data_IF_938623934707
#
_entry.id   IF_938623934707
#
_cell.length_a   1.000
_cell.length_b   1.000
_cell.length_c   1.000
_cell.angle_alpha   90.00
_cell.angle_beta   90.00
_cell.angle_gamma   90.00
#
_symmetry.space_group_name_H-M   'P 1'
#
loop_
_entity.id
_entity.type
_entity.pdbx_description
1 polymer ?
#
# COMPACT_ATOMS: atom_id res chain seq x y z
N UNK A 1 -7.63 -21.65 -18.78
CA UNK A 1 -6.36 -21.60 -18.23
C UNK A 1 -6.92 -20.11 -18.34
N UNK A 2 -7.41 -19.27 -18.11
CA UNK A 2 -8.03 -17.95 -17.70
C UNK A 2 -7.94 -17.60 -16.52
N UNK A 3 -8.64 -18.85 -15.87
CA UNK A 3 -8.91 -18.34 -14.18
C UNK A 3 -7.71 -18.37 -13.62
N UNK A 4 -6.40 -19.48 -13.93
CA UNK A 4 -5.16 -18.89 -13.32
C UNK A 4 -4.76 -17.95 -13.13
N UNK A 5 -4.74 -17.04 -14.67
CA UNK A 5 -4.49 -15.94 -14.63
C UNK A 5 -5.11 -14.61 -13.55
N UNK A 6 -6.35 -14.87 -13.62
CA UNK A 6 -6.79 -13.90 -12.26
C UNK A 6 -6.96 -14.11 -11.03
N UNK A 7 -6.24 -15.77 -10.95
CA UNK A 7 -6.05 -15.76 -9.17
C UNK A 7 -4.52 -15.89 -8.91
N UNK A 8 -3.82 -15.56 -10.05
CA UNK A 8 -2.19 -15.23 -9.91
C UNK A 8 -2.00 -13.67 -9.95
N UNK A 9 -3.23 -12.56 -10.70
CA UNK A 9 -2.84 -11.45 -10.23
C UNK A 9 -3.23 -10.92 -8.90
N UNK A 10 -4.53 -11.78 -8.37
CA UNK A 10 -4.83 -11.35 -7.09
C UNK A 10 -4.05 -12.00 -6.27
N UNK A 11 -3.31 -12.90 -6.11
CA UNK A 11 -2.57 -13.41 -5.63
C UNK A 11 -1.34 -12.62 -5.23
N UNK A 12 -1.28 -11.67 -6.07
CA UNK A 12 0.35 -11.17 -6.30
C UNK A 12 0.45 -9.58 -5.98
N UNK A 13 -1.16 -9.10 -6.18
CA UNK A 13 -1.58 -7.71 -5.38
C UNK A 13 -1.70 -7.87 -4.09
N UNK A 14 -2.43 -8.92 -3.66
CA UNK A 14 -2.75 -9.28 -2.19
C UNK A 14 -1.55 -9.43 -1.12
N UNK A 15 -0.38 -9.88 -1.56
CA UNK A 15 0.87 -10.27 -1.41
C UNK A 15 1.29 -8.72 -1.05
N UNK A 16 1.27 -8.02 -2.14
CA UNK A 16 2.08 -6.44 -2.28
C UNK A 16 1.06 -5.53 -1.01
N UNK A 17 -0.12 -6.00 -0.99
CA UNK A 17 -1.16 -4.94 -0.63
C UNK A 17 -0.73 -5.62 1.10
N UNK A 18 -0.56 -6.69 1.57
CA UNK A 18 -0.17 -7.10 3.02
C UNK A 18 1.21 -6.42 3.06
N UNK A 19 1.96 -6.87 2.20
CA UNK A 19 3.47 -6.54 2.06
C UNK A 19 3.66 -4.55 2.68
N UNK A 20 2.64 -3.61 2.39
CA UNK A 20 2.15 -2.47 2.78
C UNK A 20 2.20 -2.14 4.24
N UNK A 21 1.31 -2.85 4.36
CA UNK A 21 0.73 -2.84 5.78
C UNK A 21 1.82 -3.28 6.69
N UNK A 22 2.39 -4.27 5.96
CA UNK A 22 3.78 -4.80 7.10
C UNK A 22 5.03 -3.67 7.40
N UNK A 23 4.83 -3.01 6.13
CA UNK A 23 6.05 -1.72 5.64
C UNK A 23 5.36 -0.78 7.00
N UNK A 24 4.43 -0.39 6.98
CA UNK A 24 3.28 0.75 7.50
C UNK A 24 3.68 0.32 8.85
N UNK A 25 3.21 -0.63 9.58
CA UNK A 25 3.57 -1.54 10.76
C UNK A 25 5.50 -1.30 11.27
N UNK A 26 5.73 -1.57 10.55
CA UNK A 26 7.56 -1.36 10.65
C UNK A 26 8.12 0.18 10.79
N UNK A 27 7.79 1.19 10.18
CA UNK A 27 7.73 2.28 10.53
C UNK A 27 7.21 2.80 11.44
N UNK A 28 5.98 2.74 11.98
CA UNK A 28 6.08 2.90 13.49
C UNK A 28 6.46 2.20 14.90
N UNK A 29 6.72 1.00 14.89
CA UNK A 29 7.45 0.48 15.24
C UNK A 29 8.91 1.05 15.48
N UNK A 30 9.47 1.71 14.50
CA UNK A 30 10.92 2.30 14.79
C UNK A 30 10.80 3.32 15.34
N UNK A 31 9.59 4.39 14.28
CA UNK A 31 9.43 5.42 15.37
C UNK A 31 8.91 5.44 16.70
N UNK A 32 8.58 4.30 17.87
CA UNK A 32 8.17 4.51 18.92
C UNK A 32 9.75 3.89 19.44
N UNK A 33 10.54 3.29 19.05
CA UNK A 33 12.07 3.31 19.38
C UNK A 33 13.15 4.19 19.18
N UNK A 34 12.67 5.32 18.36
CA UNK A 34 13.51 6.33 18.36
C UNK A 34 13.12 7.20 19.44
N UNK A 35 11.95 7.51 19.43
CA UNK A 35 11.48 8.32 20.93
C UNK A 35 11.93 7.87 21.69
N UNK A 36 11.71 6.77 22.53
CA UNK A 36 12.94 5.70 23.42
C UNK A 36 14.44 6.28 23.35
N UNK A 37 14.54 6.24 22.06
CA UNK A 37 16.77 6.10 22.37
C UNK A 37 16.83 7.62 22.22
N UNK A 38 15.98 8.72 21.99
CA UNK A 38 15.63 10.19 21.91
C UNK A 38 16.21 10.80 23.43
N UNK A 39 14.91 10.39 23.58
CA UNK A 39 15.19 9.74 25.55
C UNK A 39 16.15 9.92 26.51
N UNK A 40 16.38 8.28 25.94
CA UNK A 40 17.59 7.97 26.64
C UNK A 40 18.95 8.99 26.49
N UNK A 41 19.59 9.27 24.81
CA UNK A 41 20.74 10.18 24.73
C UNK A 41 20.13 11.22 24.82
N UNK A 42 19.12 12.03 25.33
CA UNK A 42 18.93 13.38 25.61
C UNK A 42 18.87 14.03 24.34
N UNK A 43 18.71 13.77 22.73
CA UNK A 43 18.52 14.00 22.07
C UNK A 43 17.56 15.63 21.70
N UNK A 44 17.94 16.56 20.87
CA UNK A 44 17.04 17.69 20.77
C UNK A 44 16.02 17.01 19.96
N UNK A 45 14.60 17.87 20.59
CA UNK A 45 13.32 17.46 20.98
C UNK A 45 12.96 17.64 19.26
N UNK A 46 13.34 18.82 18.60
CA UNK A 46 13.28 18.96 17.31
C UNK A 46 14.10 18.17 16.20
N UNK A 47 15.28 17.50 16.16
CA UNK A 47 15.47 16.58 15.74
C UNK A 47 15.08 15.42 15.37
N UNK A 48 14.44 14.82 16.74
CA UNK A 48 13.49 13.85 16.53
C UNK A 48 11.88 14.13 15.80
N UNK A 49 11.78 15.54 16.07
CA UNK A 49 10.52 15.36 15.35
C UNK A 49 10.52 15.96 13.51
N UNK A 50 11.77 16.16 13.16
CA UNK A 50 11.96 16.23 11.90
C UNK A 50 11.83 14.61 11.29
N UNK A 51 12.78 13.51 12.40
CA UNK A 51 12.98 12.54 11.66
C UNK A 51 11.36 11.75 11.94
N UNK A 52 10.87 11.60 12.69
CA UNK A 52 9.49 11.36 12.74
C UNK A 52 8.46 11.77 11.77
N UNK A 53 8.78 12.87 11.59
CA UNK A 53 7.80 14.10 10.01
C UNK A 53 8.15 13.37 8.65
N UNK A 54 9.95 12.69 8.34
CA UNK A 54 10.03 11.90 7.35
C UNK A 54 9.58 10.33 7.57
N UNK A 55 9.87 9.56 8.67
CA UNK A 55 9.34 8.57 8.99
C UNK A 55 7.34 8.37 8.16
N UNK A 56 7.10 9.08 8.90
CA UNK A 56 5.05 9.62 8.64
C UNK A 56 5.06 9.92 7.57
N UNK A 57 5.45 10.40 6.68
CA UNK A 57 5.19 10.85 5.17
C UNK A 57 6.09 9.35 4.12
N UNK A 58 7.06 8.13 4.82
CA UNK A 58 7.08 7.19 4.00
C UNK A 58 5.88 6.56 4.59
N UNK A 59 5.05 6.31 5.52
CA UNK A 59 3.89 5.45 6.14
C UNK A 59 2.63 5.98 5.03
N UNK A 60 2.72 7.53 4.50
CA UNK A 60 1.82 7.76 4.02
C UNK A 60 1.97 7.58 2.26
N UNK A 61 2.92 7.37 1.85
CA UNK A 61 3.65 6.72 0.59
C UNK A 61 2.75 5.23 0.52
N UNK A 62 3.24 4.80 1.36
CA UNK A 62 3.05 3.14 1.25
C UNK A 62 1.34 3.06 1.44
N UNK A 63 0.62 3.90 2.35
CA UNK A 63 -0.60 3.81 1.93
C UNK A 63 -1.68 4.22 0.94
N UNK A 64 -0.45 5.20 0.23
CA UNK A 64 -1.46 5.60 -1.04
C UNK A 64 -0.94 4.41 -2.11
N UNK A 65 0.04 3.67 -1.96
CA UNK A 65 0.37 2.56 -3.09
C UNK A 65 -0.80 1.26 -2.60
N UNK A 66 -1.25 1.10 -1.67
CA UNK A 66 -2.29 0.50 -1.18
C UNK A 66 -3.37 0.55 -1.41
N UNK A 67 -4.15 2.37 -1.20
CA UNK A 67 -5.31 2.63 -1.82
C UNK A 67 -5.46 2.39 -3.32
N UNK A 68 -4.55 2.47 -4.36
CA UNK A 68 -4.64 2.40 -5.71
C UNK A 68 -4.55 0.92 -5.79
N UNK A 69 -4.34 -0.19 -5.07
CA UNK A 69 -4.60 -1.83 -5.73
C UNK A 69 -5.36 -2.42 -5.25
N UNK A 70 -6.71 -1.21 -3.54
CA UNK A 70 -7.35 -2.13 -3.47
C UNK A 70 -8.49 -1.72 -4.34
N UNK A 71 -8.57 -0.85 -5.06
CA UNK A 71 -10.30 -0.65 -5.84
C UNK A 71 -9.95 -1.89 -7.36
N UNK A 72 -8.78 -2.21 -7.53
CA UNK A 72 -8.16 -3.42 -8.42
C UNK A 72 -8.85 -4.82 -7.72
N UNK A 73 -8.08 -4.88 -6.66
CA UNK A 73 -8.51 -5.79 -5.86
C UNK A 73 -9.64 -6.33 -6.12
N UNK A 74 -11.08 -5.56 -5.40
CA UNK A 74 -12.03 -5.96 -5.20
C UNK A 74 -12.83 -6.00 -6.55
N UNK A 75 -12.67 -5.80 -7.77
CA UNK A 75 -12.92 -5.93 -8.99
C UNK A 75 -12.24 -7.01 -9.78
N UNK A 76 -11.07 -7.85 -9.24
CA UNK A 76 -10.77 -9.09 -9.49
C UNK A 76 -11.48 -10.23 -8.98
N UNK A 77 -11.66 -9.83 -7.47
CA UNK A 77 -12.66 -10.92 -6.72
C UNK A 77 -13.80 -10.95 -7.39
N UNK A 78 -14.55 -10.00 -7.57
CA UNK A 78 -15.85 -9.64 -7.90
C UNK A 78 -15.73 -10.79 -9.53
N UNK A 79 -15.01 -10.13 -10.00
CA UNK A 79 -15.22 -11.49 -11.55
C UNK A 79 -14.80 -12.61 -11.27
N UNK A 80 -13.70 -13.36 -10.53
CA UNK A 80 -13.76 -14.46 -10.00
C UNK A 80 -15.06 -15.12 -9.62
N UNK A 81 -15.75 -14.21 -8.60
CA UNK A 81 -17.09 -14.61 -7.86
C UNK A 81 -17.99 -14.95 -9.45
N UNK A 82 -17.85 -14.17 -10.25
CA UNK A 82 -19.31 -13.96 -11.04
C UNK A 82 -18.85 -14.77 -12.48
N UNK A 83 -17.79 -15.31 -12.90
CA UNK A 83 -16.81 -16.08 -13.42
C UNK A 83 -17.28 -15.61 -15.04
N UNK A 84 -17.10 -14.32 -14.99
CA UNK A 84 -16.90 -13.16 -15.87
C UNK A 84 -15.72 -12.63 -16.07
N UNK A 85 -15.42 -13.32 -17.62
CA UNK A 85 -14.53 -12.73 -18.83
C UNK A 85 -14.22 -11.64 -18.15
N UNK A 86 -13.25 -10.75 -17.66
CA UNK A 86 -12.78 -9.65 -17.63
C UNK A 86 -11.66 -9.58 -18.47
N UNK A 87 -10.89 -7.87 -18.81
CA UNK A 87 -9.42 -7.51 -18.75
C UNK A 87 -9.09 -8.49 -18.25
N UNK A 88 -7.95 -9.04 -18.14
CA UNK A 88 -6.58 -9.33 -17.11
C UNK A 88 -5.78 -8.04 -17.35
N UNK A 89 -4.79 -7.73 -16.36
CA UNK A 89 -3.68 -7.37 -16.04
C UNK A 89 -3.68 -5.94 -16.98
N UNK A 90 -5.09 -5.27 -16.31
CA UNK A 90 -5.43 -3.67 -16.73
C UNK A 90 -5.12 -2.61 -15.45
N UNK A 91 -3.95 -3.28 -14.54
CA UNK A 91 -4.05 -2.31 -12.96
C UNK A 91 -3.72 -0.65 -13.42
N UNK A 92 -2.57 -0.78 -14.40
CA UNK A 92 -2.01 0.68 -15.18
C UNK A 92 -3.25 1.43 -15.33
N UNK A 93 -4.09 0.87 -16.59
CA UNK A 93 -4.88 1.62 -17.54
C UNK A 93 -5.64 1.81 -16.35
N UNK A 94 -6.45 0.84 -15.55
CA UNK A 94 -7.67 1.10 -14.98
C UNK A 94 -7.42 2.36 -13.86
N UNK A 95 -6.23 2.64 -13.50
CA UNK A 95 -5.81 3.43 -12.57
C UNK A 95 -5.61 4.97 -13.71
N UNK A 96 -5.04 5.08 -15.00
CA UNK A 96 -5.11 6.22 -15.66
C UNK A 96 -6.70 7.04 -15.94
N UNK A 97 -7.38 5.88 -15.88
CA UNK A 97 -8.69 6.25 -15.94
C UNK A 97 -9.34 6.90 -15.05
N UNK A 98 -9.11 6.71 -14.32
CA UNK A 98 -9.54 6.89 -12.98
C UNK A 98 -9.42 8.61 -12.55
N UNK A 99 -7.76 8.47 -12.92
CA UNK A 99 -7.22 10.01 -12.44
C UNK A 99 -7.37 10.85 -13.86
N UNK A 100 -8.02 10.16 -15.02
CA UNK A 100 -8.46 11.31 -16.18
C UNK A 100 -9.83 11.56 -16.25
N UNK A 101 -10.82 11.14 -15.51
CA UNK A 101 -11.74 10.93 -15.02
C UNK A 101 -12.31 11.91 -13.93
N UNK A 102 -11.58 12.09 -13.33
CA UNK A 102 -11.34 13.41 -12.26
C UNK A 102 -11.73 14.62 -12.58
N UNK A 103 -11.87 15.00 -13.94
CA UNK A 103 -11.88 16.23 -14.65
C UNK A 103 -13.09 16.88 -15.37
#
# INVERSE_FOLDING_TARGET
MEKKKYEAEWCLLQNQFESYEKHSLYIKLISILMLFLSEIFSVSMISIFLILLVLWLQDAIWKTFQSRIEPRLLKIEKNIREKTEGSEFQFNKEYQLVETSGL
#
